data_IF_762295456346
#
_entry.id   IF_762295456346
#
_cell.length_a   1.000
_cell.length_b   1.000
_cell.length_c   1.000
_cell.angle_alpha   90.00
_cell.angle_beta   90.00
_cell.angle_gamma   90.00
#
_symmetry.space_group_name_H-M   'P 1'
#
loop_
_entity.id
_entity.type
_entity.pdbx_description
1 polymer ?
#
# COMPACT_ATOMS: atom_id res chain seq x y z
N UNK A 1 7.03 -2.56 18.09
CA UNK A 1 6.57 -2.24 17.04
C UNK A 1 5.45 -2.50 17.48
N UNK A 2 4.10 -2.34 18.37
CA UNK A 2 2.65 -2.64 18.39
C UNK A 2 2.20 -2.67 17.21
N UNK A 3 1.52 -4.11 16.57
CA UNK A 3 0.75 -4.61 15.84
C UNK A 3 -0.46 -3.39 15.22
N UNK A 4 -0.83 -3.12 14.13
CA UNK A 4 -1.68 -2.43 13.24
C UNK A 4 -3.27 -3.39 13.32
N UNK A 5 -4.16 -1.83 14.33
CA UNK A 5 -5.60 -3.14 14.25
C UNK A 5 -6.24 -3.32 13.51
N UNK A 6 -6.99 -3.96 12.87
CA UNK A 6 -7.71 -5.17 12.12
C UNK A 6 -8.19 -3.38 11.15
N UNK A 7 -8.66 -1.98 11.52
CA UNK A 7 -9.56 -1.14 10.85
C UNK A 7 -8.25 -0.14 10.47
N UNK A 8 -6.68 -0.06 10.74
CA UNK A 8 -5.77 0.56 10.72
C UNK A 8 -5.09 -0.49 9.28
N UNK A 9 -5.32 -1.86 8.83
CA UNK A 9 -5.20 -2.71 7.97
C UNK A 9 -5.84 -2.05 6.36
N UNK A 10 -6.93 -1.97 6.98
CA UNK A 10 -7.93 -1.65 6.15
C UNK A 10 -7.82 -0.13 5.43
N UNK A 11 -7.58 1.10 6.17
CA UNK A 11 -7.15 2.24 5.90
C UNK A 11 -5.78 1.87 5.28
N UNK A 12 -4.67 1.22 5.96
CA UNK A 12 -3.78 1.08 4.88
C UNK A 12 -3.19 0.59 3.73
N UNK A 13 -4.25 -0.40 3.29
CA UNK A 13 -4.43 -0.62 1.89
C UNK A 13 -5.53 0.30 0.77
N UNK A 14 -6.22 0.87 1.72
CA UNK A 14 -7.18 2.30 0.91
C UNK A 14 -6.25 3.35 0.67
N UNK A 15 -5.48 3.44 1.22
CA UNK A 15 -4.53 4.53 1.17
C UNK A 15 -3.01 4.24 -0.46
N UNK A 16 -3.01 3.03 0.08
CA UNK A 16 -2.26 2.42 -1.06
C UNK A 16 -2.42 2.43 -2.47
N UNK A 17 -3.72 1.86 -2.57
CA UNK A 17 -5.08 1.78 -3.89
C UNK A 17 -5.23 2.93 -4.21
N UNK A 18 -5.73 3.98 -3.07
CA UNK A 18 -6.07 5.71 -3.52
C UNK A 18 -4.53 6.05 -4.14
N UNK A 19 -3.55 5.88 -4.16
CA UNK A 19 -2.31 6.77 -4.12
C UNK A 19 -1.68 6.30 -5.19
N UNK A 20 -2.01 4.17 -6.20
CA UNK A 20 -1.96 4.12 -7.00
C UNK A 20 -2.52 4.64 -8.24
N UNK A 21 -3.95 4.53 -7.71
CA UNK A 21 -4.82 4.90 -9.10
C UNK A 21 -5.09 6.71 -9.15
N UNK A 22 -4.67 7.22 -7.99
CA UNK A 22 -4.50 9.31 -8.43
C UNK A 22 -2.79 9.46 -8.60
N UNK A 23 -2.22 8.21 -9.38
CA UNK A 23 -1.09 8.86 -9.65
C UNK A 23 -0.39 9.67 -10.87
N UNK A 24 -1.29 10.27 -11.00
CA UNK A 24 -1.18 11.90 -11.81
C UNK A 24 0.35 12.68 -11.33
N UNK A 25 0.82 12.85 -12.10
CA UNK A 25 2.14 14.02 -11.85
C UNK A 25 3.14 13.79 -10.05
N UNK A 26 3.56 12.70 -10.29
CA UNK A 26 4.38 12.08 -9.20
C UNK A 26 3.54 12.08 -7.71
N UNK A 27 2.43 12.18 -7.53
CA UNK A 27 2.31 11.31 -6.32
C UNK A 27 1.09 12.29 -5.81
N UNK A 28 0.20 11.73 -4.74
CA UNK A 28 -0.98 12.74 -4.12
C UNK A 28 -1.24 13.25 -2.84
N UNK A 29 -2.04 14.61 -3.08
CA UNK A 29 -2.07 15.15 -1.61
C UNK A 29 -2.88 14.23 -0.72
N UNK A 30 -2.89 14.76 0.63
CA UNK A 30 -3.90 14.11 1.83
C UNK A 30 -5.29 14.21 1.30
N UNK A 31 -5.81 15.55 0.74
CA UNK A 31 -6.83 15.71 0.23
C UNK A 31 -7.50 14.99 -0.55
N UNK A 32 -6.74 14.95 -1.45
CA UNK A 32 -6.80 13.94 -2.81
C UNK A 32 -7.15 12.20 -2.28
N UNK A 33 -6.26 11.99 -1.68
CA UNK A 33 -6.32 10.58 -1.23
C UNK A 33 -7.58 10.64 -0.30
N UNK A 34 -8.17 11.39 0.68
CA UNK A 34 -9.20 11.19 1.28
C UNK A 34 -10.43 11.03 0.45
N UNK A 35 -10.54 12.05 -0.40
CA UNK A 35 -11.69 12.60 -1.27
C UNK A 35 -11.96 11.21 -2.27
N UNK A 36 -10.75 10.29 -2.72
CA UNK A 36 -11.05 9.05 -3.45
C UNK A 36 -11.35 8.57 -2.68
N UNK A 37 -11.01 8.11 -1.48
CA UNK A 37 -11.59 6.99 -0.60
C UNK A 37 -12.80 6.98 -0.77
N UNK A 38 -13.08 8.34 0.44
CA UNK A 38 -14.58 8.97 0.32
C UNK A 38 -15.84 7.96 -0.55
N UNK A 39 -15.42 8.51 -1.87
CA UNK A 39 -16.27 8.53 -3.06
C UNK A 39 -16.25 7.39 -3.52
N UNK A 40 -14.81 6.24 -3.64
CA UNK A 40 -15.08 5.22 -3.97
C UNK A 40 -15.40 3.94 -3.05
N UNK A 41 -15.37 4.41 -1.63
CA UNK A 41 -15.56 3.45 -0.34
C UNK A 41 -16.28 4.20 0.68
N UNK A 42 -17.80 5.07 0.51
CA UNK A 42 -18.66 5.44 0.93
C UNK A 42 -19.06 4.87 2.24
N UNK A 43 -18.96 3.18 2.53
CA UNK A 43 -19.18 2.30 4.08
C UNK A 43 -17.84 2.11 4.58
N UNK A 44 -16.49 2.83 3.92
CA UNK A 44 -15.55 3.05 4.45
C UNK A 44 -15.54 4.35 4.96
N UNK A 45 -15.54 5.19 6.04
CA UNK A 45 -16.03 6.75 6.61
C UNK A 45 -14.72 6.49 7.66
N UNK A 46 -13.60 6.09 6.92
CA UNK A 46 -11.99 6.23 7.70
C UNK A 46 -11.75 7.88 8.32
N UNK A 47 -11.80 8.46 9.50
CA UNK A 47 -12.01 9.93 9.91
C UNK A 47 -10.53 9.80 9.46
N UNK A 48 -10.35 11.66 8.99
CA UNK A 48 -8.78 12.03 8.22
C UNK A 48 -7.54 11.99 9.35
N UNK A 49 -8.07 11.99 10.89
CA UNK A 49 -7.09 11.65 11.58
C UNK A 49 -6.14 9.97 11.50
N UNK A 50 -7.44 8.94 11.59
CA UNK A 50 -6.77 7.65 11.08
C UNK A 50 -6.01 7.78 9.71
N UNK A 51 -6.50 8.54 8.90
CA UNK A 51 -6.04 8.68 7.67
C UNK A 51 -4.23 9.08 7.61
N UNK A 52 -4.44 10.01 8.72
CA UNK A 52 -2.86 10.62 8.75
C UNK A 52 -2.20 10.12 9.44
N UNK A 53 -2.50 8.95 11.01
CA UNK A 53 -1.46 8.29 11.07
C UNK A 53 -1.15 6.77 10.81
N UNK A 54 -2.07 6.03 9.41
CA UNK A 54 -1.97 5.29 8.38
C UNK A 54 -0.67 5.84 7.94
N UNK A 55 -0.82 7.43 7.06
CA UNK A 55 0.00 7.70 6.30
C UNK A 55 1.52 7.84 6.73
N UNK A 56 1.41 8.99 8.04
CA UNK A 56 2.67 8.60 8.78
C UNK A 56 3.47 7.36 8.80
N UNK A 57 2.56 6.44 9.24
CA UNK A 57 3.22 5.20 9.57
C UNK A 57 3.88 4.49 8.27
N UNK A 58 2.92 4.62 7.17
CA UNK A 58 3.46 4.07 5.54
C UNK A 58 5.01 4.82 4.68
N UNK A 59 5.05 6.22 5.66
CA UNK A 59 5.90 6.85 4.78
C UNK A 59 7.00 6.25 6.04
N UNK A 60 7.36 6.35 7.38
CA UNK A 60 8.25 5.83 8.44
C UNK A 60 8.71 4.08 7.84
N UNK A 61 7.56 3.42 6.98
CA UNK A 61 7.99 1.91 6.85
C UNK A 61 8.74 1.92 5.12
N UNK A 62 8.23 3.00 4.61
CA UNK A 62 8.95 3.82 3.27
C UNK A 62 8.19 2.79 2.22
N UNK A 63 6.82 2.64 2.69
CA UNK A 63 6.23 1.78 1.39
C UNK A 63 5.34 3.31 0.64
N UNK A 64 5.45 4.53 1.00
CA UNK A 64 5.43 5.60 0.90
C UNK A 64 6.70 6.75 0.86
N UNK A 65 6.73 7.70 -0.06
CA UNK A 65 7.50 8.85 0.15
C UNK A 65 6.82 10.01 -0.10
N UNK A 66 7.26 10.77 0.56
CA UNK A 66 6.65 12.53 0.72
C UNK A 66 7.47 13.15 -0.19
N UNK A 67 6.78 13.80 -1.35
CA UNK A 67 7.40 14.66 -2.24
C UNK A 67 6.78 15.99 -2.45
N UNK A 68 7.70 16.99 -1.59
CA UNK A 68 6.88 18.02 -1.04
C UNK A 68 5.74 17.96 -0.58
N UNK A 69 4.34 18.27 -0.64
CA UNK A 69 3.02 18.42 -0.11
C UNK A 69 2.45 16.74 -0.75
N UNK A 70 2.80 16.02 -1.36
CA UNK A 70 2.30 15.34 -2.21
C UNK A 70 2.92 13.28 -1.25
N UNK A 71 2.05 12.86 -1.60
CA UNK A 71 2.60 10.94 -0.96
C UNK A 71 2.51 10.42 -2.36
N UNK A 72 3.63 9.69 -2.60
CA UNK A 72 3.96 8.79 -3.61
C UNK A 72 4.13 7.37 -2.59
N UNK A 73 4.08 6.31 -3.88
CA UNK A 73 4.37 4.98 -3.73
C UNK A 73 6.08 4.84 -3.61
N UNK A 74 6.56 4.78 -2.74
CA UNK A 74 8.02 4.39 -1.90
C UNK A 74 8.43 2.84 -2.62
N UNK A 75 9.73 2.98 -2.84
CA UNK A 75 10.57 1.60 -4.24
C UNK A 75 10.82 0.60 -2.61
N UNK A 76 9.90 0.43 -1.33
CA UNK A 76 9.60 -0.57 -1.04
C UNK A 76 8.69 -1.48 -0.80
N UNK A 77 7.20 -0.92 -1.55
CA UNK A 77 6.69 -1.62 -2.36
C UNK A 77 7.24 -2.78 -3.71
N UNK A 78 8.18 -2.12 -3.93
CA UNK A 78 8.72 -3.01 -5.46
C UNK A 78 9.60 -4.21 -4.79
N UNK A 79 9.96 -3.66 -4.07
CA UNK A 79 10.92 -4.94 -3.29
C UNK A 79 10.06 -6.26 -2.99
N UNK A 80 8.92 -5.71 -2.42
CA UNK A 80 7.95 -6.61 -1.14
C UNK A 80 7.50 -7.25 -2.88
N UNK A 81 6.91 -6.98 -3.60
CA UNK A 81 6.16 -6.94 -5.03
C UNK A 81 7.10 -8.34 -5.16
N UNK A 82 8.53 -8.21 -5.84
CA UNK A 82 9.31 -8.78 -6.48
C UNK A 82 10.07 -9.70 -5.48
N UNK A 83 10.22 -9.56 -4.02
CA UNK A 83 10.38 -10.98 -2.81
C UNK A 83 8.72 -11.81 -3.31
N UNK A 84 8.11 -11.27 -2.94
CA UNK A 84 7.37 -12.24 -3.82
C UNK A 84 7.13 -12.87 -4.74
N UNK A 85 6.97 -12.30 -6.20
CA UNK A 85 7.76 -12.89 -7.65
C UNK A 85 8.66 -14.18 -7.64
N UNK A 86 9.65 -13.85 -7.27
CA UNK A 86 10.40 -14.52 -6.84
C UNK A 86 10.43 -15.88 -6.36
N UNK A 87 9.64 -15.49 -4.87
CA UNK A 87 9.38 -17.21 -3.91
C UNK A 87 8.10 -17.87 -5.11
N UNK A 88 6.99 -16.99 -5.70
CA UNK A 88 6.45 -17.89 -6.50
C UNK A 88 6.80 -18.54 -7.90
N UNK A 89 8.09 -18.83 -8.32
CA UNK A 89 8.58 -18.78 -9.24
C UNK A 89 9.12 -20.42 -8.53
N UNK A 90 9.90 -20.01 -7.55
CA UNK A 90 10.78 -21.40 -6.61
C UNK A 90 9.76 -22.46 -6.72
N UNK A 91 8.57 -21.87 -5.92
CA UNK A 91 7.13 -23.27 -5.57
C UNK A 91 7.12 -24.02 -6.81
N UNK A 92 6.73 -22.99 -7.74
CA UNK A 92 6.58 -23.82 -9.59
C UNK A 92 7.45 -24.73 -9.97
N UNK A 93 9.16 -24.23 -9.72
CA UNK A 93 10.33 -25.14 -9.99
C UNK A 93 10.22 -26.73 -8.66
N UNK A 94 9.57 -25.87 -8.05
CA UNK A 94 9.66 -27.44 -7.20
C UNK A 94 8.87 -28.40 -6.97
N UNK A 95 7.67 -28.10 -7.81
CA UNK A 95 6.58 -28.85 -7.94
C UNK A 95 7.11 -29.54 -9.64
N UNK A 96 7.35 -28.88 -10.57
CA UNK A 96 7.83 -29.86 -11.60
C UNK A 96 8.12 -31.12 -10.92
N UNK A 97 9.41 -30.80 -10.16
CA UNK A 97 10.74 -31.80 -9.85
C UNK A 97 10.20 -32.85 -9.79
N UNK A 98 9.23 -32.57 -8.67
CA UNK A 98 8.67 -33.75 -7.93
C UNK A 98 7.35 -34.97 -9.18
N UNK A 99 6.90 -34.29 -10.16
CA UNK A 99 5.93 -34.92 -10.91
C UNK A 99 7.13 -35.37 -12.60
N UNK A 100 7.74 -35.72 -12.12
CA UNK A 100 9.59 -36.50 -12.80
C UNK A 100 10.33 -37.62 -12.32
N UNK A 101 9.83 -37.67 -10.94
CA UNK A 101 10.03 -39.10 -10.33
C UNK A 101 8.90 -39.90 -10.10
#
# INVERSE_FOLDING_TARGET
MAPLSKDNKAAARLVLTAIRNLNIDGGASLKHISSYIREKYPQCQSNESTLRKVIAKAVAFGALKRVRNKYALGDILDHIVEARRRRAKSKSKRRRRRQKH
#
